data_IF_486518584843
#
_entry.id   IF_486518584843
#
_cell.length_a   1.000
_cell.length_b   1.000
_cell.length_c   1.000
_cell.angle_alpha   90.00
_cell.angle_beta   90.00
_cell.angle_gamma   90.00
#
_symmetry.space_group_name_H-M   'P 1'
#
loop_
_entity.id
_entity.type
_entity.pdbx_description
1 polymer ?
#
# COMPACT_ATOMS: atom_id res chain seq x y z
N UNK A 1 -19.54 5.18 2.47
CA UNK A 1 -18.47 4.67 4.00
C UNK A 1 -17.87 5.62 4.90
N UNK A 2 -17.14 5.25 6.01
CA UNK A 2 -16.68 6.67 6.44
C UNK A 2 -15.37 6.12 7.00
N UNK A 3 -14.90 7.64 7.40
CA UNK A 3 -13.24 7.93 7.76
C UNK A 3 -12.78 7.23 8.22
N UNK A 4 -12.23 6.19 8.70
CA UNK A 4 -11.62 4.87 9.79
C UNK A 4 -10.97 5.80 11.13
N UNK A 5 -10.85 7.21 10.98
CA UNK A 5 -9.92 8.23 11.90
C UNK A 5 -10.99 9.20 12.82
N UNK A 6 -11.65 9.50 11.97
CA UNK A 6 -12.41 10.72 12.52
C UNK A 6 -14.51 10.43 12.20
N UNK A 7 -14.53 9.37 11.40
CA UNK A 7 -16.12 8.63 11.34
C UNK A 7 -16.77 9.98 10.36
N UNK A 8 -16.11 10.53 9.64
CA UNK A 8 -16.31 11.74 8.79
C UNK A 8 -16.71 11.00 7.02
N UNK A 9 -16.75 11.62 6.00
CA UNK A 9 -17.71 10.72 4.58
C UNK A 9 -15.93 10.52 4.70
N UNK A 10 -15.86 9.29 3.63
CA UNK A 10 -14.49 9.21 3.32
C UNK A 10 -14.71 9.81 1.66
N UNK A 11 -13.71 9.62 1.41
CA UNK A 11 -13.38 10.01 0.08
C UNK A 11 -12.36 9.08 -0.93
N UNK A 12 -11.55 8.54 -0.58
CA UNK A 12 -10.73 7.74 -0.57
C UNK A 12 -10.73 6.26 0.17
N UNK A 13 -10.14 5.10 -0.68
CA UNK A 13 -9.53 3.79 0.17
C UNK A 13 -7.67 3.53 -0.17
N UNK A 14 -7.38 3.07 0.92
CA UNK A 14 -5.92 2.94 0.74
C UNK A 14 -5.80 1.60 0.09
N UNK A 15 -4.79 1.83 -0.76
CA UNK A 15 -4.58 0.92 -1.47
C UNK A 15 -3.76 -0.03 -1.02
N UNK A 16 -3.04 0.08 0.63
CA UNK A 16 -2.45 -1.33 0.64
C UNK A 16 -3.74 -1.86 2.15
N UNK A 17 -4.33 -1.62 2.76
CA UNK A 17 -5.09 -2.27 3.76
C UNK A 17 -6.71 -2.12 3.33
N UNK A 18 -7.24 -1.28 2.72
CA UNK A 18 -8.52 -1.33 2.14
C UNK A 18 -9.93 -0.12 2.81
N UNK A 19 -8.77 0.53 4.37
CA UNK A 19 -9.51 1.51 4.96
C UNK A 19 -9.71 2.37 4.00
N UNK A 20 -10.98 3.31 4.67
CA UNK A 20 -11.73 4.21 3.66
C UNK A 20 -10.77 5.14 5.01
N UNK A 21 -10.79 6.83 3.93
CA UNK A 21 -10.00 7.50 4.69
C UNK A 21 -10.98 9.37 4.04
N UNK A 22 -11.09 10.27 4.34
CA UNK A 22 -11.41 11.63 4.66
C UNK A 22 -10.04 11.95 3.80
N UNK A 23 -10.69 13.26 3.19
CA UNK A 23 -9.88 14.21 2.37
C UNK A 23 -8.39 14.84 3.63
N UNK A 24 -8.52 14.74 4.77
CA UNK A 24 -7.72 15.57 5.65
C UNK A 24 -6.52 14.33 6.28
N UNK A 25 -7.68 13.15 6.00
CA UNK A 25 -6.43 11.73 6.86
C UNK A 25 -5.85 11.03 5.67
N UNK A 26 -6.50 11.55 4.40
CA UNK A 26 -5.84 10.74 3.24
C UNK A 26 -4.45 11.21 3.08
N UNK A 27 -3.36 10.70 2.77
CA UNK A 27 -1.79 10.87 2.75
C UNK A 27 -1.64 10.00 1.45
N UNK A 28 -0.43 9.98 0.62
CA UNK A 28 0.21 9.02 0.15
C UNK A 28 1.46 8.49 0.19
N UNK A 29 1.83 7.37 -0.25
CA UNK A 29 2.71 6.29 -0.16
C UNK A 29 2.86 6.08 -1.84
N UNK A 30 4.25 5.51 -2.15
CA UNK A 30 4.59 5.11 -3.42
C UNK A 30 4.26 3.33 -2.93
N UNK A 31 4.20 2.45 -4.09
CA UNK A 31 4.05 1.09 -3.85
C UNK A 31 4.08 0.59 -5.93
N UNK A 32 4.87 -0.76 -5.49
CA UNK A 32 5.45 -1.37 -6.80
C UNK A 32 3.66 -2.09 -7.29
N UNK A 33 3.27 -2.20 -8.25
CA UNK A 33 2.05 -2.76 -9.12
C UNK A 33 2.47 -3.81 -9.77
N UNK A 34 3.68 -4.35 -9.97
CA UNK A 34 3.80 -5.47 -10.41
C UNK A 34 5.43 -5.88 -10.84
N UNK A 35 5.77 -6.96 -10.82
CA UNK A 35 7.52 -7.13 -10.69
C UNK A 35 7.66 -7.99 -11.98
N UNK A 36 8.79 -7.98 -12.36
CA UNK A 36 9.66 -8.58 -13.94
C UNK A 36 10.64 -8.81 -13.15
N UNK A 37 11.18 -10.52 -13.91
CA UNK A 37 12.42 -10.67 -14.11
C UNK A 37 13.27 -9.68 -15.72
N UNK A 38 14.35 -8.80 -14.72
CA UNK A 38 14.73 -7.77 -16.00
C UNK A 38 16.17 -8.64 -16.77
N UNK A 39 16.89 -8.31 -17.36
CA UNK A 39 18.36 -8.73 -18.20
C UNK A 39 19.00 -8.74 -16.71
N UNK A 40 19.81 -9.91 -17.17
CA UNK A 40 20.99 -10.50 -16.30
C UNK A 40 20.20 -10.70 -14.67
N UNK A 41 19.05 -11.17 -14.75
CA UNK A 41 18.42 -12.10 -13.27
C UNK A 41 18.27 -10.99 -12.34
N UNK A 42 18.10 -9.50 -13.10
CA UNK A 42 18.09 -8.29 -12.16
C UNK A 42 16.34 -7.77 -11.82
N UNK A 43 16.09 -8.04 -10.90
CA UNK A 43 14.72 -7.85 -10.64
C UNK A 43 14.45 -6.51 -11.18
N UNK A 44 12.70 -5.82 -11.54
CA UNK A 44 12.32 -4.46 -12.46
C UNK A 44 11.01 -4.51 -11.75
N UNK A 45 10.82 -3.29 -11.53
CA UNK A 45 9.17 -3.06 -10.55
C UNK A 45 8.51 -1.93 -11.43
N UNK A 46 7.61 -2.05 -11.66
CA UNK A 46 6.86 -0.87 -11.96
C UNK A 46 5.89 -0.16 -11.01
N UNK A 47 6.71 1.11 -10.39
CA UNK A 47 6.22 1.75 -9.76
C UNK A 47 5.21 2.62 -10.38
N UNK A 48 4.23 3.03 -8.80
CA UNK A 48 3.22 4.10 -8.99
C UNK A 48 3.03 4.64 -7.50
N UNK A 49 3.73 5.99 -8.11
CA UNK A 49 3.74 7.06 -7.07
C UNK A 49 2.60 7.61 -6.50
N UNK A 50 2.14 8.15 -5.61
CA UNK A 50 1.09 9.12 -4.86
C UNK A 50 0.09 8.41 -5.13
N UNK A 51 0.03 7.24 -4.59
CA UNK A 51 -1.42 6.02 -3.75
C UNK A 51 -1.91 6.62 -2.76
N UNK A 52 -3.35 6.20 -2.76
CA UNK A 52 -3.66 6.56 -1.53
C UNK A 52 -3.21 5.63 -0.20
N UNK A 53 -2.76 6.27 1.08
CA UNK A 53 -2.15 5.46 2.03
C UNK A 53 -3.11 6.34 3.58
N UNK A 54 -3.67 5.41 4.36
CA UNK A 54 -4.13 5.52 5.12
C UNK A 54 -3.25 6.43 6.44
N UNK A 55 -2.14 6.67 6.71
CA UNK A 55 -1.22 6.77 7.12
C UNK A 55 -1.42 5.69 8.52
N UNK A 56 -1.73 4.64 8.52
CA UNK A 56 -1.07 3.79 9.68
C UNK A 56 -1.04 2.43 8.78
N UNK A 57 -0.89 2.20 7.40
CA UNK A 57 -0.07 0.82 7.16
C UNK A 57 1.16 0.98 7.13
N UNK A 58 1.83 0.05 7.37
CA UNK A 58 3.49 -0.52 7.72
C UNK A 58 3.29 -1.23 7.11
N UNK A 59 4.28 -1.37 6.10
CA UNK A 59 4.87 -2.78 4.99
C UNK A 59 6.17 -2.72 5.83
N UNK A 60 6.49 -4.24 6.09
CA UNK A 60 7.37 -4.77 6.34
C UNK A 60 8.47 -4.25 5.67
N UNK A 61 9.91 -3.96 6.21
CA UNK A 61 10.85 -3.28 5.32
C UNK A 61 11.63 -5.17 4.87
N UNK A 62 11.80 -5.54 5.23
CA UNK A 62 11.83 -7.09 4.81
C UNK A 62 10.97 -8.25 4.56
N UNK A 63 11.33 -9.43 3.81
CA UNK A 63 10.15 -10.27 3.68
C UNK A 63 10.24 -11.05 4.81
N UNK A 64 8.91 -11.51 5.57
CA UNK A 64 8.51 -12.70 6.51
C UNK A 64 9.10 -14.07 6.20
N UNK A 65 9.69 -14.73 7.08
CA UNK A 65 9.54 -16.07 6.48
C UNK A 65 8.48 -16.91 6.52
N UNK A 66 7.84 -17.80 5.80
CA UNK A 66 6.51 -18.56 6.00
C UNK A 66 7.47 -20.28 6.21
N UNK A 67 8.12 -20.64 7.19
CA UNK A 67 8.21 -21.94 6.71
C UNK A 67 7.21 -23.33 7.05
N UNK A 68 6.21 -22.91 7.94
CA UNK A 68 4.40 -23.77 7.53
C UNK A 68 4.03 -24.08 6.37
N UNK A 69 4.63 -23.32 5.26
CA UNK A 69 4.07 -23.62 4.04
C UNK A 69 5.07 -24.90 3.40
N UNK A 70 5.97 -24.66 3.56
CA UNK A 70 6.95 -25.86 2.92
C UNK A 70 7.76 -26.83 4.13
#
# INVERSE_FOLDING_TARGET
MKCWHCEEEARASCAFCGRFVCKDHASTMSTFITMFVGANNTPKGLAVANVIWCGECEPQPEPISMPELY
#
